data_IF_129108471565
#
_entry.id   IF_129108471565
#
_cell.length_a   1.000
_cell.length_b   1.000
_cell.length_c   1.000
_cell.angle_alpha   90.00
_cell.angle_beta   90.00
_cell.angle_gamma   90.00
#
_symmetry.space_group_name_H-M   'P 1'
#
loop_
_entity.id
_entity.type
_entity.pdbx_description
1 polymer ?
#
# COMPACT_ATOMS: atom_id res chain seq x y z
N UNK A 1 7.67 7.87 9.91
CA UNK A 1 6.12 8.93 9.65
C UNK A 1 5.43 8.74 8.37
N UNK A 2 6.15 8.70 7.11
CA UNK A 2 6.14 8.57 5.78
C UNK A 2 5.12 7.76 5.02
N UNK A 3 5.28 6.28 6.00
CA UNK A 3 4.24 5.52 5.37
C UNK A 3 2.85 5.16 6.18
N UNK A 4 2.88 6.22 7.80
CA UNK A 4 1.68 6.28 7.84
C UNK A 4 0.59 7.41 7.25
N UNK A 5 1.39 8.28 6.92
CA UNK A 5 0.53 9.42 5.82
C UNK A 5 0.33 8.77 4.56
N UNK A 6 0.81 7.53 3.72
CA UNK A 6 0.70 6.81 2.79
C UNK A 6 -0.82 6.06 2.71
N UNK A 7 -0.36 4.98 4.23
CA UNK A 7 -2.15 4.58 4.50
C UNK A 7 -3.31 5.50 5.13
N UNK A 8 -2.91 6.86 5.19
CA UNK A 8 -4.15 8.01 5.64
C UNK A 8 -4.46 8.08 4.14
N UNK A 9 -3.62 8.44 2.61
CA UNK A 9 -4.22 8.92 1.49
C UNK A 9 -4.26 7.66 0.73
N UNK A 10 -4.22 6.05 1.28
CA UNK A 10 -4.82 4.72 0.35
C UNK A 10 -6.67 5.00 1.19
N UNK A 11 -6.30 5.08 2.76
CA UNK A 11 -7.36 4.82 3.23
C UNK A 11 -8.98 6.33 2.52
N UNK A 12 -8.70 7.37 2.38
CA UNK A 12 -9.28 8.30 2.44
C UNK A 12 -9.50 7.97 0.30
N UNK A 13 -8.78 7.67 -0.29
CA UNK A 13 -9.18 7.06 -1.48
C UNK A 13 -9.91 5.98 -1.98
N UNK A 14 -9.65 5.01 -0.73
CA UNK A 14 -10.76 3.84 -0.72
C UNK A 14 -12.10 4.18 -0.55
N UNK A 15 -12.32 5.25 0.77
CA UNK A 15 -13.63 5.33 0.96
C UNK A 15 -14.66 6.68 0.28
N UNK A 16 -13.82 7.17 -0.36
CA UNK A 16 -14.05 8.13 -1.18
C UNK A 16 -14.49 7.50 -2.85
N UNK A 17 -13.69 6.15 -3.24
CA UNK A 17 -14.38 5.11 -4.29
C UNK A 17 -15.67 4.43 -3.85
N UNK A 18 -15.64 4.35 -2.99
CA UNK A 18 -17.15 3.09 -2.06
C UNK A 18 -18.39 4.07 -2.57
N UNK A 19 -18.03 5.30 -1.90
CA UNK A 19 -19.11 6.34 -2.02
C UNK A 19 -19.74 6.23 -3.17
N UNK A 20 -18.52 6.69 -3.97
CA UNK A 20 -18.90 6.82 -5.77
C UNK A 20 -19.56 5.70 -6.45
N UNK A 21 -19.40 4.36 -6.16
CA UNK A 21 -20.10 3.50 -6.40
C UNK A 21 -21.25 2.80 -5.65
N UNK A 22 -21.62 3.70 -4.70
CA UNK A 22 -22.87 3.58 -3.86
C UNK A 22 -22.91 2.08 -2.91
N UNK A 23 -21.59 1.79 -2.46
CA UNK A 23 -21.32 0.54 -2.10
C UNK A 23 -21.94 0.65 -0.41
N UNK A 24 -23.17 -0.09 0.08
CA UNK A 24 -23.51 0.26 1.61
C UNK A 24 -22.57 -0.01 2.43
N UNK A 25 -21.33 -0.65 2.35
CA UNK A 25 -19.61 -0.85 3.46
C UNK A 25 -18.82 -0.24 2.77
N UNK A 26 -18.80 1.57 2.84
CA UNK A 26 -17.19 2.07 2.53
C UNK A 26 -16.42 1.64 3.72
N UNK A 27 -16.62 1.32 4.84
CA UNK A 27 -15.59 1.60 5.76
C UNK A 27 -14.91 -0.08 5.92
N UNK A 28 -15.44 -0.80 5.10
CA UNK A 28 -14.67 -2.39 4.59
C UNK A 28 -14.00 -2.27 3.23
N UNK A 29 -14.08 -1.21 2.27
CA UNK A 29 -13.27 -0.82 1.31
C UNK A 29 -12.00 -0.06 2.14
N UNK A 30 -12.14 0.68 3.16
CA UNK A 30 -10.83 1.55 4.08
C UNK A 30 -10.32 0.29 4.85
N UNK A 31 -10.80 -0.46 5.07
CA UNK A 31 -10.02 -1.78 6.04
C UNK A 31 -9.41 -3.16 5.22
N UNK A 32 -10.27 -3.24 4.36
CA UNK A 32 -9.62 -3.88 3.28
C UNK A 32 -8.08 -3.39 2.50
N UNK A 33 -8.03 -2.12 2.50
CA UNK A 33 -7.14 -1.65 1.34
C UNK A 33 -6.35 -1.13 2.86
N UNK A 34 -6.51 -0.70 3.82
CA UNK A 34 -5.08 -0.70 4.87
C UNK A 34 -4.58 -1.89 5.24
N UNK A 35 -5.52 -2.92 5.43
CA UNK A 35 -4.38 -4.12 5.32
C UNK A 35 -3.63 -4.64 4.20
N UNK A 36 -4.32 -4.64 2.93
CA UNK A 36 -3.43 -4.79 2.37
C UNK A 36 -2.15 -3.94 1.41
N UNK A 37 -1.80 -2.69 2.21
CA UNK A 37 -0.98 -1.74 2.29
C UNK A 37 -0.03 -2.14 2.89
N UNK A 38 -0.44 -2.45 4.30
CA UNK A 38 0.53 -2.92 5.68
C UNK A 38 1.19 -4.31 5.26
N UNK A 39 0.16 -5.36 4.34
CA UNK A 39 0.92 -6.37 4.37
C UNK A 39 1.77 -6.47 3.23
N UNK A 40 1.54 -5.78 2.45
CA UNK A 40 2.69 -5.94 0.83
C UNK A 40 3.98 -4.67 1.94
N UNK A 41 3.53 -4.03 2.68
CA UNK A 41 4.73 -3.05 3.39
C UNK A 41 5.60 -4.10 4.81
N UNK A 42 5.19 -4.99 4.98
CA UNK A 42 5.60 -6.10 6.10
C UNK A 42 6.51 -6.81 5.18
N UNK A 43 5.95 -7.33 4.17
CA UNK A 43 6.54 -8.44 3.05
C UNK A 43 7.85 -7.43 2.48
N UNK A 44 7.61 -6.18 2.04
CA UNK A 44 8.85 -5.85 1.91
C UNK A 44 9.94 -5.43 2.82
N UNK A 45 9.31 -5.00 4.20
CA UNK A 45 10.56 -5.17 5.65
C UNK A 45 11.16 -6.31 5.29
N UNK A 46 10.18 -7.71 5.69
CA UNK A 46 10.81 -8.33 6.00
C UNK A 46 12.00 -9.26 4.73
N UNK A 47 11.69 -8.94 3.66
CA UNK A 47 12.00 -9.81 2.48
C UNK A 47 13.28 -9.14 1.83
N UNK A 48 13.37 -7.31 1.84
CA UNK A 48 14.08 -6.54 1.25
C UNK A 48 14.67 -5.64 2.52
N UNK A 49 14.21 -4.83 3.15
CA UNK A 49 15.16 -4.04 3.86
C UNK A 49 15.90 -4.33 5.21
N UNK A 50 15.21 -5.75 5.22
CA UNK A 50 15.99 -6.64 6.48
C UNK A 50 17.56 -7.18 5.89
N UNK A 51 17.41 -8.28 4.53
CA UNK A 51 18.30 -8.46 3.94
C UNK A 51 19.82 -7.58 3.92
N UNK A 52 19.58 -6.92 2.91
CA UNK A 52 19.39 -5.01 3.21
C UNK A 52 19.79 -4.71 3.66
N UNK A 53 19.64 -4.13 4.90
CA UNK A 53 20.27 -3.49 6.57
C UNK A 53 21.46 -4.32 6.81
N UNK A 54 20.94 -5.90 6.47
CA UNK A 54 22.44 -6.82 7.32
C UNK A 54 23.58 -6.62 6.42
N UNK A 55 23.28 -7.16 4.72
CA UNK A 55 24.17 -6.14 3.90
C UNK A 55 25.39 -5.36 3.65
N UNK A 56 24.17 -4.09 4.10
CA UNK A 56 25.32 -2.84 3.32
C UNK A 56 25.45 -1.97 4.44
N UNK A 57 25.11 -2.32 5.65
CA UNK A 57 25.42 -1.20 7.22
C UNK A 57 26.65 -0.49 7.34
N UNK A 58 27.66 -1.28 6.68
CA UNK A 58 29.43 -0.70 6.68
C UNK A 58 29.66 0.48 5.90
N UNK A 59 28.11 0.71 4.59
CA UNK A 59 28.99 1.52 3.43
C UNK A 59 28.44 3.15 3.78
N UNK A 60 29.30 3.99 3.77
CA UNK A 60 28.68 5.36 4.25
C UNK A 60 27.89 5.80 3.40
N UNK A 61 27.02 5.64 2.80
CA UNK A 61 25.84 5.79 2.57
C UNK A 61 24.86 4.97 2.57
N UNK A 62 24.93 4.93 3.35
CA UNK A 62 23.50 3.30 3.70
C UNK A 62 22.32 4.41 4.53
N UNK A 63 22.67 5.23 4.93
CA UNK A 63 21.40 5.63 5.47
C UNK A 63 20.54 6.37 4.21
N UNK A 64 20.97 6.53 2.93
CA UNK A 64 20.28 7.10 1.66
C UNK A 64 19.73 5.61 0.89
N UNK A 65 20.43 4.75 1.24
CA UNK A 65 20.45 3.35 0.57
C UNK A 65 18.84 3.02 1.16
N UNK A 66 19.15 3.33 2.55
CA UNK A 66 17.68 2.02 3.18
C UNK A 66 16.68 3.32 2.84
N UNK A 67 16.70 4.78 2.96
CA UNK A 67 15.38 5.68 2.41
C UNK A 67 15.47 5.26 1.03
N UNK A 68 16.00 5.28 0.25
CA UNK A 68 15.08 5.04 -1.02
C UNK A 68 14.58 3.53 -1.11
N UNK A 69 15.40 2.43 -0.38
CA UNK A 69 14.45 1.27 -0.55
C UNK A 69 13.02 1.10 0.01
N UNK A 70 13.22 1.78 1.59
CA UNK A 70 12.07 1.95 2.20
C UNK A 70 11.15 2.86 1.21
N UNK A 71 11.16 3.74 0.38
CA UNK A 71 10.41 4.42 -0.69
C UNK A 71 10.08 3.58 -1.41
N UNK A 72 10.53 2.90 -2.15
CA UNK A 72 10.45 1.79 -3.20
C UNK A 72 9.44 1.17 -2.63
N UNK A 73 9.74 0.55 -1.44
CA UNK A 73 8.26 -0.17 -0.87
C UNK A 73 7.38 0.06 -0.36
N UNK A 74 6.71 1.61 -0.34
CA UNK A 74 6.16 2.23 -0.52
C UNK A 74 5.35 2.62 -1.97
N UNK A 75 6.10 2.87 -2.79
CA UNK A 75 5.78 3.21 -4.03
C UNK A 75 4.79 1.70 -4.71
N UNK A 76 5.77 0.62 -3.95
CA UNK A 76 4.92 -0.38 -5.29
C UNK A 76 3.77 -1.34 -3.74
N UNK A 77 3.70 -0.83 -2.63
CA UNK A 77 2.71 -1.41 -1.84
C UNK A 77 1.45 -0.26 -2.58
N UNK A 78 1.59 0.90 -3.14
CA UNK A 78 0.65 1.81 -3.43
C UNK A 78 0.02 0.93 -4.56
N UNK A 79 1.02 1.04 -5.74
CA UNK A 79 0.90 0.11 -7.08
C UNK A 79 -0.20 -1.50 -6.88
N UNK A 80 0.11 -2.17 -5.65
CA UNK A 80 -0.30 -2.98 -5.85
C UNK A 80 -1.87 -3.12 -5.46
N UNK A 81 -2.08 -1.72 -3.97
CA UNK A 81 -3.17 -1.36 -3.73
C UNK A 81 -4.25 -0.79 -4.90
N UNK A 82 -2.96 -0.05 -5.44
CA UNK A 82 -3.84 0.52 -6.74
C UNK A 82 -4.59 -1.05 -7.78
N UNK A 83 -3.98 -1.86 -7.94
CA UNK A 83 -4.43 -2.76 -8.71
C UNK A 83 -5.63 -3.27 -8.17
N UNK A 84 -5.55 -3.91 -6.96
CA UNK A 84 -7.00 -4.38 -6.31
C UNK A 84 -8.26 -3.72 -6.17
N UNK A 85 -7.64 -2.05 -5.93
CA UNK A 85 -9.05 -1.04 -6.28
C UNK A 85 -9.26 -1.38 -7.59
N UNK A 86 -8.80 -1.23 -8.80
CA UNK A 86 -9.01 -1.64 -10.43
C UNK A 86 -9.90 -2.65 -10.68
N UNK A 87 -9.46 -3.88 -9.68
CA UNK A 87 -9.78 -5.12 -10.08
C UNK A 87 -11.31 -5.31 -9.03
N UNK A 88 -11.40 -4.90 -7.69
CA UNK A 88 -12.78 -4.61 -6.97
C UNK A 88 -13.99 -3.63 -7.92
N UNK A 89 -13.42 -2.48 -8.95
CA UNK A 89 -14.46 -1.90 -9.31
C UNK A 89 -14.51 -2.43 -10.83
N UNK A 90 -13.98 -3.11 -11.65
CA UNK A 90 -14.64 -4.10 -12.80
C UNK A 90 -15.26 -5.17 -11.92
N UNK A 91 -14.94 -5.37 -10.85
CA UNK A 91 -16.11 -6.83 -10.93
C UNK A 91 -17.60 -5.93 -10.03
N UNK A 92 -17.66 -5.11 -9.81
CA UNK A 92 -18.62 -4.08 -8.87
C UNK A 92 -19.25 -3.93 -10.33
N UNK A 93 -18.54 -3.52 -11.57
CA UNK A 93 -19.45 -2.91 -12.66
C UNK A 93 -19.81 -3.99 -13.16
N UNK A 94 -19.34 -5.49 -13.42
CA UNK A 94 -19.90 -6.62 -14.01
C UNK A 94 -21.49 -6.66 -13.16
N UNK A 95 -21.88 -6.48 -11.71
CA UNK A 95 -22.74 -6.87 -10.96
C UNK A 95 -24.26 -6.27 -10.69
N UNK A 96 -24.18 -4.88 -11.94
CA UNK A 96 -25.05 -3.63 -11.71
C UNK A 96 -25.92 -4.85 -13.08
N UNK A 97 -27.40 -4.92 -12.62
CA UNK A 97 -28.14 -5.07 -13.18
C UNK A 97 -28.94 -4.49 -15.14
#
# INVERSE_FOLDING_TARGET
MIGGLVAVAIAIWFYRTAIQIHDPKPFLWVANSVVAYYVVVFLWWFLVIKPVSATFHHLSQFNVLILTVELAGYALAVLVVWFIRKRWMASAASKAP
#
